data_IF_436619979132
#
_entry.id   IF_436619979132
#
_cell.length_a   1.000
_cell.length_b   1.000
_cell.length_c   1.000
_cell.angle_alpha   90.00
_cell.angle_beta   90.00
_cell.angle_gamma   90.00
#
_symmetry.space_group_name_H-M   'P 1'
#
loop_
_entity.id
_entity.type
_entity.pdbx_description
1 polymer ?
#
# COMPACT_ATOMS: atom_id res chain seq x y z
N UNK A 1 -9.06 43.08 -11.68
CA UNK A 1 -9.54 44.22 -10.44
C UNK A 1 -8.49 44.04 -9.66
N UNK A 2 -7.77 44.80 -8.69
CA UNK A 2 -6.94 44.17 -8.38
C UNK A 2 -7.00 43.77 -6.70
N UNK A 3 -6.37 42.76 -6.10
CA UNK A 3 -6.00 42.39 -4.85
C UNK A 3 -6.06 43.64 -3.59
N UNK A 4 -6.17 43.48 -2.56
CA UNK A 4 -5.47 44.50 -1.27
C UNK A 4 -5.07 43.63 -0.43
N UNK A 5 -3.76 43.17 -0.36
CA UNK A 5 -3.30 42.68 0.76
C UNK A 5 -3.10 43.64 2.39
N UNK A 6 -2.73 43.08 3.41
CA UNK A 6 -3.66 43.57 4.60
C UNK A 6 -2.70 44.62 5.06
N UNK A 7 -2.95 45.64 6.14
CA UNK A 7 -2.74 46.50 7.27
C UNK A 7 -3.12 45.41 8.74
N UNK A 8 -0.87 45.46 8.15
CA UNK A 8 0.04 45.41 9.60
C UNK A 8 -0.51 46.54 10.73
N UNK A 9 -0.78 45.67 12.25
CA UNK A 9 -0.98 47.09 12.97
C UNK A 9 -0.31 46.58 14.53
N UNK A 10 1.04 47.56 14.30
CA UNK A 10 1.93 47.13 15.98
C UNK A 10 0.82 48.35 16.65
N UNK A 11 1.12 47.57 18.10
CA UNK A 11 0.56 48.04 19.04
C UNK A 11 1.50 47.57 20.64
N UNK A 12 2.97 48.74 20.54
CA UNK A 12 3.53 48.57 21.75
C UNK A 12 2.34 48.99 22.90
N UNK A 13 2.62 48.46 23.89
CA UNK A 13 2.45 48.94 25.36
C UNK A 13 3.21 48.38 26.37
N UNK A 14 4.01 48.93 26.88
CA UNK A 14 4.82 48.89 28.31
C UNK A 14 4.10 48.94 29.33
N UNK A 15 4.08 48.67 30.96
CA UNK A 15 4.13 49.58 32.16
C UNK A 15 3.97 48.08 32.52
N UNK A 16 5.03 47.94 33.71
CA UNK A 16 5.59 47.70 34.99
C UNK A 16 4.28 47.35 36.35
N UNK A 17 4.60 46.72 36.66
CA UNK A 17 4.62 46.41 37.99
C UNK A 17 5.29 45.26 38.71
N UNK A 18 5.89 45.15 39.74
CA UNK A 18 7.02 44.76 40.81
C UNK A 18 6.11 43.45 41.86
N UNK A 19 7.14 42.63 42.03
CA UNK A 19 7.24 42.39 43.48
C UNK A 19 6.95 40.75 43.33
N UNK A 20 8.04 39.75 43.61
CA UNK A 20 8.33 38.65 44.63
C UNK A 20 7.77 37.48 45.03
N UNK A 21 7.94 36.46 44.51
CA UNK A 21 8.13 35.44 45.31
C UNK A 21 8.81 34.14 44.80
N UNK A 22 9.98 34.12 45.44
CA UNK A 22 10.91 32.42 45.60
C UNK A 22 10.06 31.50 45.43
N UNK A 23 10.29 31.03 43.83
CA UNK A 23 9.74 28.97 43.94
C UNK A 23 11.07 28.82 43.12
N UNK A 24 12.30 28.20 44.36
CA UNK A 24 13.05 27.05 44.02
C UNK A 24 12.56 25.92 43.14
N UNK A 25 11.95 26.19 41.87
CA UNK A 25 11.74 24.95 40.89
C UNK A 25 13.16 24.20 40.61
N UNK A 26 13.08 22.69 41.91
CA UNK A 26 13.82 21.62 40.95
C UNK A 26 13.71 21.79 39.27
N UNK A 27 15.20 21.68 39.01
CA UNK A 27 15.28 21.35 37.32
C UNK A 27 14.13 19.97 36.81
N UNK A 28 13.59 20.32 36.00
CA UNK A 28 13.21 19.13 35.34
C UNK A 28 14.40 19.05 34.35
N UNK A 29 15.06 17.71 34.69
CA UNK A 29 16.07 17.70 33.26
C UNK A 29 15.13 17.54 31.84
N UNK A 30 15.06 18.83 31.25
CA UNK A 30 14.75 18.65 29.81
C UNK A 30 15.63 17.88 29.31
N UNK A 31 15.37 16.98 28.58
CA UNK A 31 16.39 15.56 28.00
C UNK A 31 15.98 16.23 26.51
N UNK A 32 17.56 16.80 26.34
CA UNK A 32 18.34 17.17 25.55
C UNK A 32 17.96 16.29 23.88
N UNK A 33 16.74 16.73 23.20
CA UNK A 33 16.53 16.34 22.27
C UNK A 33 17.52 16.32 21.34
N UNK A 34 19.12 15.52 21.22
CA UNK A 34 19.92 15.68 20.26
C UNK A 34 19.65 16.43 19.32
N UNK A 35 19.92 17.39 18.50
CA UNK A 35 19.50 18.29 17.79
C UNK A 35 19.75 17.04 16.45
N UNK A 36 18.77 16.56 15.42
CA UNK A 36 19.30 15.46 14.39
C UNK A 36 20.15 16.11 13.55
N UNK A 37 20.81 15.24 12.92
CA UNK A 37 22.12 15.69 11.92
C UNK A 37 21.88 15.32 10.44
N UNK A 38 22.16 16.27 9.42
CA UNK A 38 22.52 15.20 8.32
C UNK A 38 22.89 14.16 8.35
N UNK A 39 22.52 12.94 7.43
CA UNK A 39 23.37 11.74 7.74
C UNK A 39 24.60 12.07 6.35
N UNK A 40 23.96 13.09 5.50
CA UNK A 40 25.54 12.83 4.37
C UNK A 40 26.55 14.00 4.84
N UNK A 41 26.08 15.30 5.88
CA UNK A 41 26.84 16.33 5.54
C UNK A 41 27.57 16.56 7.09
N UNK A 42 26.35 15.59 8.14
CA UNK A 42 26.54 16.32 9.43
C UNK A 42 26.10 17.64 10.15
N UNK A 43 25.44 18.24 9.26
CA UNK A 43 25.15 19.95 9.73
C UNK A 43 23.56 19.36 10.61
N UNK A 44 23.35 20.22 11.55
CA UNK A 44 22.23 20.00 12.60
C UNK A 44 20.61 20.98 11.33
N UNK A 45 19.76 19.75 11.68
CA UNK A 45 19.13 19.77 10.81
C UNK A 45 18.17 20.62 11.73
N UNK A 46 17.38 21.76 10.82
CA UNK A 46 15.84 22.29 11.49
C UNK A 46 15.10 21.42 11.93
N UNK A 47 14.30 22.32 12.78
CA UNK A 47 12.63 21.30 12.91
C UNK A 47 12.37 20.87 12.11
N UNK A 48 12.05 21.30 11.05
CA UNK A 48 11.42 21.46 9.65
C UNK A 48 11.95 20.28 8.88
N UNK A 49 13.32 20.58 8.61
CA UNK A 49 13.88 19.32 7.45
C UNK A 49 14.30 18.40 8.52
N UNK A 50 13.88 18.36 9.54
CA UNK A 50 13.71 16.65 10.70
C UNK A 50 12.50 16.34 10.32
N UNK A 51 11.32 17.19 10.22
CA UNK A 51 10.28 16.51 9.90
C UNK A 51 10.02 15.98 8.51
N UNK A 52 10.64 16.29 7.56
CA UNK A 52 10.57 15.88 6.29
C UNK A 52 11.68 14.64 5.60
N UNK A 53 12.71 14.59 6.63
CA UNK A 53 13.87 13.27 7.01
C UNK A 53 14.95 13.60 7.37
N UNK A 54 15.96 12.87 6.40
CA UNK A 54 17.70 12.74 7.47
C UNK A 54 18.50 13.80 6.63
N UNK A 55 18.02 14.68 5.68
CA UNK A 55 18.96 15.26 4.72
C UNK A 55 18.56 16.32 4.87
N UNK A 56 19.53 17.47 5.37
CA UNK A 56 19.34 18.81 5.10
C UNK A 56 18.98 19.34 3.87
N UNK A 57 18.84 20.58 3.74
CA UNK A 57 18.13 21.92 2.32
C UNK A 57 19.05 21.66 1.18
N UNK A 58 20.23 21.72 1.88
CA UNK A 58 21.41 21.79 0.93
C UNK A 58 21.04 21.34 -0.71
N UNK A 59 21.50 21.10 -1.96
CA UNK A 59 21.19 20.50 -3.11
C UNK A 59 21.92 19.45 -3.31
N UNK A 60 23.37 19.30 -2.70
CA UNK A 60 24.57 18.46 -3.33
C UNK A 60 24.07 17.61 -1.99
N UNK A 61 23.25 17.74 -1.06
CA UNK A 61 23.23 16.80 -0.32
C UNK A 61 21.54 15.99 -0.76
N UNK A 62 20.69 16.76 -1.07
CA UNK A 62 19.27 16.16 -1.96
C UNK A 62 19.63 15.43 -2.76
N UNK A 63 20.62 15.96 -3.86
CA UNK A 63 20.53 15.16 -5.00
C UNK A 63 21.63 13.69 -4.45
N UNK A 64 22.34 13.93 -3.75
CA UNK A 64 23.02 12.44 -3.13
C UNK A 64 22.15 11.69 -2.61
N UNK A 65 21.41 11.81 -1.87
CA UNK A 65 20.61 11.16 -1.35
C UNK A 65 19.50 10.44 -1.95
N UNK A 66 18.94 11.14 -2.82
CA UNK A 66 18.03 10.78 -3.96
C UNK A 66 18.68 9.43 -5.12
N UNK A 67 20.31 9.92 -5.34
CA UNK A 67 21.05 9.06 -6.14
C UNK A 67 21.07 7.50 -5.53
N UNK A 68 21.39 7.77 -3.77
CA UNK A 68 21.81 7.01 -3.13
C UNK A 68 20.27 6.17 -2.70
N UNK A 69 18.96 6.77 -2.47
CA UNK A 69 18.33 5.65 -2.69
C UNK A 69 17.58 5.07 -4.00
N UNK A 70 18.24 5.74 -4.93
CA UNK A 70 18.06 5.34 -6.24
C UNK A 70 18.38 3.80 -6.46
N UNK A 71 19.58 3.92 -5.84
CA UNK A 71 20.52 2.61 -6.40
C UNK A 71 20.34 1.62 -5.15
N UNK A 72 19.59 2.18 -3.78
CA UNK A 72 19.58 0.80 -3.26
C UNK A 72 18.38 0.25 -3.63
N UNK A 73 17.30 0.87 -4.15
CA UNK A 73 16.30 0.21 -4.34
C UNK A 73 16.51 -0.51 -5.90
N UNK A 74 17.35 0.25 -6.86
CA UNK A 74 17.67 -0.97 -7.81
C UNK A 74 18.38 -1.94 -7.66
N UNK A 75 19.29 -2.03 -6.60
CA UNK A 75 20.07 -3.25 -5.62
C UNK A 75 19.32 -4.39 -5.33
N UNK A 76 17.94 -3.54 -4.67
CA UNK A 76 16.84 -4.61 -4.10
C UNK A 76 16.14 -5.13 -4.91
N UNK A 77 15.53 -4.23 -6.01
CA UNK A 77 14.77 -5.02 -7.15
C UNK A 77 15.57 -6.36 -7.74
N UNK A 78 17.10 -6.07 -7.90
CA UNK A 78 17.52 -7.38 -8.68
C UNK A 78 18.03 -8.43 -7.70
N UNK A 79 18.08 -8.24 -6.37
CA UNK A 79 18.12 -9.28 -5.29
C UNK A 79 16.43 -10.10 -5.18
N UNK A 80 15.69 -9.59 -5.61
CA UNK A 80 14.24 -9.46 -4.91
C UNK A 80 14.13 -10.52 -6.76
N UNK A 81 14.27 -10.37 -7.65
CA UNK A 81 14.22 -10.82 -8.93
C UNK A 81 15.37 -12.17 -9.14
N UNK A 82 16.40 -12.34 -8.21
CA UNK A 82 17.10 -13.33 -8.21
C UNK A 82 16.56 -14.15 -7.47
N UNK A 83 15.65 -13.85 -6.25
CA UNK A 83 15.27 -14.46 -5.47
C UNK A 83 13.87 -15.46 -5.62
N UNK A 84 12.84 -14.50 -7.05
CA UNK A 84 12.19 -15.13 -7.54
C UNK A 84 12.66 -16.44 -8.47
N UNK A 85 13.76 -16.13 -9.78
CA UNK A 85 14.21 -16.89 -10.15
C UNK A 85 14.93 -18.37 -9.60
N UNK A 86 15.28 -18.11 -8.19
CA UNK A 86 16.08 -18.91 -7.70
C UNK A 86 15.02 -20.02 -7.30
N UNK A 87 13.70 -19.20 -6.05
CA UNK A 87 12.70 -20.05 -5.87
C UNK A 87 11.76 -20.61 -6.54
N UNK A 88 11.91 -20.25 -8.38
CA UNK A 88 11.23 -21.31 -9.45
C UNK A 88 12.05 -22.35 -9.87
N UNK A 89 13.85 -22.30 -9.92
CA UNK A 89 14.18 -23.03 -10.10
C UNK A 89 14.54 -24.19 -9.32
N UNK A 90 14.01 -23.74 -7.75
CA UNK A 90 14.22 -24.92 -6.61
C UNK A 90 12.59 -25.69 -6.94
N UNK A 91 11.48 -25.12 -7.40
CA UNK A 91 9.98 -26.09 -7.42
C UNK A 91 10.31 -26.82 -8.86
N UNK A 92 11.09 -26.75 -9.79
CA UNK A 92 11.56 -26.91 -10.97
C UNK A 92 12.37 -28.38 -10.93
N UNK A 93 13.14 -28.27 -9.97
CA UNK A 93 14.06 -29.59 -9.58
C UNK A 93 13.76 -29.95 -8.85
N UNK A 94 12.35 -29.87 -7.89
CA UNK A 94 11.74 -30.88 -6.97
C UNK A 94 10.88 -30.96 -8.14
N UNK A 95 10.34 -31.06 -9.18
CA UNK A 95 9.13 -31.51 -10.00
C UNK A 95 7.80 -30.84 -9.43
N UNK A 96 7.68 -29.73 -8.69
CA UNK A 96 6.78 -29.10 -7.94
C UNK A 96 5.93 -28.54 -9.15
N UNK A 97 7.09 -27.70 -9.97
CA UNK A 97 6.08 -26.84 -11.24
C UNK A 97 6.99 -27.51 -12.40
N UNK A 98 6.31 -28.11 -13.84
CA UNK A 98 6.80 -27.94 -15.17
C UNK A 98 8.32 -27.10 -15.25
N UNK A 99 8.95 -27.33 -16.03
CA UNK A 99 10.30 -26.74 -16.74
C UNK A 99 9.69 -25.57 -18.10
N UNK A 100 9.80 -24.16 -18.09
CA UNK A 100 9.46 -23.60 -19.00
C UNK A 100 10.41 -22.61 -19.29
N UNK A 101 10.96 -22.44 -19.99
CA UNK A 101 12.14 -21.41 -20.81
C UNK A 101 11.42 -19.96 -20.78
N UNK A 102 10.45 -19.75 -21.22
CA UNK A 102 9.78 -18.32 -21.21
C UNK A 102 8.93 -18.02 -19.73
N UNK A 103 8.48 -18.66 -19.14
CA UNK A 103 7.73 -17.89 -17.97
C UNK A 103 8.00 -16.62 -17.32
N UNK A 104 7.40 -15.70 -17.61
CA UNK A 104 7.27 -14.41 -16.67
C UNK A 104 7.44 -14.49 -15.53
N UNK A 105 8.32 -14.01 -14.93
CA UNK A 105 8.32 -13.63 -13.02
C UNK A 105 8.43 -12.35 -12.36
N UNK A 106 7.56 -12.32 -11.34
CA UNK A 106 7.16 -11.11 -10.96
C UNK A 106 7.44 -11.14 -9.06
N UNK A 107 7.72 -10.12 -8.60
CA UNK A 107 7.70 -10.15 -6.91
C UNK A 107 6.73 -9.19 -6.76
N UNK A 108 5.78 -9.50 -5.59
CA UNK A 108 4.81 -8.54 -5.56
C UNK A 108 5.23 -8.68 -3.63
N UNK A 109 4.09 -7.58 -3.04
CA UNK A 109 4.49 -7.34 -1.43
C UNK A 109 3.63 -8.67 -0.94
N UNK A 110 3.57 -9.14 0.06
CA UNK A 110 2.83 -10.20 1.04
C UNK A 110 2.50 -9.00 1.70
N UNK A 111 0.64 -9.40 2.21
CA UNK A 111 0.11 -8.60 2.91
C UNK A 111 0.00 -9.88 4.55
N UNK A 112 0.63 -9.32 5.73
CA UNK A 112 0.73 -10.15 6.28
C UNK A 112 -0.02 -10.18 8.03
N UNK A 113 -0.92 -9.02 7.48
CA UNK A 113 -2.10 -8.83 8.31
C UNK A 113 -2.81 -9.79 8.38
N UNK A 114 -3.17 -10.21 10.08
CA UNK A 114 -4.44 -11.33 10.66
C UNK A 114 -5.75 -10.71 9.98
N UNK A 115 -6.45 -11.61 9.53
CA UNK A 115 -7.86 -12.06 9.04
C UNK A 115 -8.77 -12.10 10.68
N UNK A 116 -9.40 -10.94 10.73
CA UNK A 116 -10.31 -10.28 12.09
C UNK A 116 -11.41 -10.61 12.04
N UNK A 117 -12.76 -10.84 12.89
CA UNK A 117 -14.40 -10.74 13.34
C UNK A 117 -13.91 -9.09 12.54
N UNK A 118 -14.55 -8.77 11.75
CA UNK A 118 -15.17 -7.40 11.50
C UNK A 118 -15.85 -6.68 12.63
N UNK A 119 -15.32 -5.37 13.34
CA UNK A 119 -16.09 -4.83 14.28
C UNK A 119 -17.43 -4.00 13.90
N UNK A 120 -18.19 -4.09 14.37
CA UNK A 120 -19.33 -3.52 14.20
C UNK A 120 -19.59 -2.03 14.14
N UNK A 121 -18.67 -1.54 15.39
CA UNK A 121 -18.54 0.00 14.90
C UNK A 121 -17.30 0.29 13.64
N UNK A 122 -16.74 -0.63 12.85
CA UNK A 122 -16.24 0.08 11.61
C UNK A 122 -16.90 -0.18 10.45
N UNK A 123 -17.73 -0.66 10.51
CA UNK A 123 -19.35 -1.05 9.59
C UNK A 123 -19.91 -0.34 9.85
N UNK A 124 -20.47 0.50 10.94
CA UNK A 124 -21.26 1.79 11.22
C UNK A 124 -20.49 3.22 10.45
N UNK A 125 -18.85 3.27 10.99
CA UNK A 125 -18.61 4.34 10.62
C UNK A 125 -18.47 4.08 8.94
N UNK A 126 -18.42 2.89 7.93
CA UNK A 126 -18.34 2.91 6.47
C UNK A 126 -19.98 3.17 6.57
N UNK A 127 -20.96 2.65 6.96
CA UNK A 127 -22.33 2.81 6.21
C UNK A 127 -22.34 4.67 6.44
N UNK A 128 -22.74 5.09 7.29
CA UNK A 128 -22.56 6.53 7.96
C UNK A 128 -22.05 7.47 6.99
N UNK A 129 -20.68 7.15 6.88
CA UNK A 129 -19.85 7.63 5.67
C UNK A 129 -20.46 7.37 3.84
N UNK A 130 -20.42 6.34 3.54
CA UNK A 130 -21.39 5.40 2.38
C UNK A 130 -22.34 6.56 2.50
N UNK A 131 -23.50 6.84 3.41
CA UNK A 131 -24.90 7.49 3.41
C UNK A 131 -24.25 8.71 2.87
N UNK A 132 -23.44 9.66 3.08
CA UNK A 132 -23.16 10.76 2.96
C UNK A 132 -22.93 11.15 1.53
N UNK A 133 -21.67 10.30 0.69
CA UNK A 133 -21.71 10.32 -0.10
C UNK A 133 -22.65 9.75 -1.23
N UNK A 134 -23.43 9.06 -0.98
CA UNK A 134 -24.40 8.93 -1.79
C UNK A 134 -25.25 9.67 -1.97
N UNK A 135 -25.75 10.98 -0.98
CA UNK A 135 -25.96 11.73 -0.78
C UNK A 135 -25.85 12.87 -1.98
N UNK A 136 -24.70 12.88 -2.02
CA UNK A 136 -23.70 13.60 -2.65
C UNK A 136 -24.43 13.77 -4.18
N UNK A 137 -23.96 11.96 -4.69
CA UNK A 137 -23.94 11.77 -5.21
C UNK A 137 -25.59 11.47 -6.45
N UNK A 138 -26.57 11.55 -5.16
CA UNK A 138 -27.95 11.20 -5.78
C UNK A 138 -28.00 13.18 -6.18
N UNK A 139 -27.57 14.24 -5.63
CA UNK A 139 -27.82 15.49 -5.54
C UNK A 139 -26.67 16.01 -7.10
N UNK A 140 -25.92 15.29 -7.71
CA UNK A 140 -24.83 15.51 -8.36
C UNK A 140 -26.04 14.82 -10.12
N UNK A 141 -26.56 13.31 -10.02
CA UNK A 141 -27.43 13.05 -10.67
C UNK A 141 -28.59 13.80 -10.72
N UNK A 142 -29.36 13.92 -9.65
CA UNK A 142 -30.95 14.91 -10.29
C UNK A 142 -30.38 16.67 -10.85
N UNK A 143 -29.29 16.98 -10.75
CA UNK A 143 -28.97 17.93 -11.37
C UNK A 143 -28.61 19.29 -10.27
N UNK A 144 -28.88 18.75 -9.21
CA UNK A 144 -28.84 19.77 -7.99
C UNK A 144 -26.88 20.45 -7.42
N UNK A 145 -25.96 19.46 -8.07
CA UNK A 145 -24.94 19.91 -7.73
C UNK A 145 -23.92 19.57 -9.38
N UNK A 146 -22.75 19.83 -9.51
CA UNK A 146 -21.65 19.48 -10.16
C UNK A 146 -20.56 18.72 -9.48
N UNK A 147 -19.94 17.71 -10.01
CA UNK A 147 -18.46 16.99 -10.04
C UNK A 147 -17.48 18.48 -9.70
N UNK A 148 -17.03 18.25 -9.03
CA UNK A 148 -15.57 19.25 -9.53
C UNK A 148 -14.41 17.82 -9.95
N UNK A 149 -14.37 17.89 -11.45
CA UNK A 149 -13.17 16.94 -12.08
C UNK A 149 -11.80 17.19 -11.28
N UNK A 150 -11.83 16.22 -10.37
CA UNK A 150 -10.11 16.05 -10.30
C UNK A 150 -9.17 15.41 -10.77
N UNK A 151 -8.25 15.52 -10.89
CA UNK A 151 -7.66 15.26 -12.22
C UNK A 151 -7.20 13.66 -12.11
N UNK A 152 -8.15 12.58 -12.77
CA UNK A 152 -7.56 11.56 -12.90
C UNK A 152 -6.14 10.55 -12.47
N UNK A 153 -5.63 10.65 -11.07
CA UNK A 153 -4.93 9.91 -10.83
C UNK A 153 -4.31 8.68 -11.33
N UNK A 154 -5.59 7.77 -11.14
CA UNK A 154 -5.50 6.36 -11.67
C UNK A 154 -6.48 6.76 -12.49
N UNK A 155 -6.47 6.45 -13.65
CA UNK A 155 -7.07 5.51 -15.41
C UNK A 155 -7.16 3.80 -15.16
N UNK A 156 -8.30 3.69 -15.30
CA UNK A 156 -8.27 1.95 -15.07
C UNK A 156 -8.06 1.65 -16.74
N UNK A 157 -6.94 0.91 -16.65
CA UNK A 157 -6.01 0.51 -17.76
C UNK A 157 -6.90 0.05 -18.52
N UNK A 158 -7.04 1.03 -20.04
CA UNK A 158 -8.02 0.84 -21.19
C UNK A 158 -7.06 0.02 -22.14
N UNK A 159 -8.07 -0.42 -22.59
CA UNK A 159 -7.56 -1.81 -23.96
C UNK A 159 -6.74 -3.26 -23.27
N UNK A 160 -6.93 -3.53 -22.05
CA UNK A 160 -6.67 -4.68 -21.17
C UNK A 160 -7.56 -5.79 -21.75
N UNK A 161 -7.64 -6.84 -22.23
CA UNK A 161 -8.05 -8.05 -22.38
C UNK A 161 -8.81 -8.88 -21.20
N UNK A 162 -9.64 -9.80 -21.30
CA UNK A 162 -10.37 -10.26 -20.28
C UNK A 162 -9.46 -11.07 -19.12
N UNK A 163 -8.25 -11.70 -19.68
CA UNK A 163 -7.54 -12.53 -19.61
C UNK A 163 -6.30 -11.76 -18.95
N UNK A 164 -5.84 -10.44 -19.51
CA UNK A 164 -5.12 -9.66 -18.49
C UNK A 164 -5.87 -9.31 -17.17
N UNK A 165 -7.09 -8.59 -17.23
CA UNK A 165 -7.59 -8.30 -16.41
C UNK A 165 -7.69 -9.89 -15.24
N UNK A 166 -7.84 -10.98 -15.83
CA UNK A 166 -7.78 -12.04 -14.77
C UNK A 166 -6.65 -12.62 -13.90
N UNK A 167 -5.65 -12.25 -15.39
CA UNK A 167 -4.05 -12.82 -14.64
C UNK A 167 -3.50 -11.00 -13.30
N UNK A 168 -3.90 -10.14 -13.86
CA UNK A 168 -3.70 -9.43 -12.37
C UNK A 168 -4.19 -9.49 -11.76
N UNK A 169 -5.96 -9.98 -11.45
CA UNK A 169 -6.28 -10.31 -10.57
C UNK A 169 -5.96 -11.39 -10.00
N UNK A 170 -5.52 -11.94 -9.91
CA UNK A 170 -4.83 -13.44 -9.74
C UNK A 170 -3.52 -13.04 -9.10
N UNK A 171 -2.94 -12.24 -9.48
CA UNK A 171 -1.58 -11.45 -9.09
C UNK A 171 -2.19 -10.45 -7.53
N UNK A 172 -3.19 -10.46 -7.97
CA UNK A 172 -3.78 -9.32 -6.24
C UNK A 172 -3.97 -10.56 -5.23
N UNK A 173 -4.49 -11.40 -5.50
CA UNK A 173 -4.96 -12.75 -4.60
C UNK A 173 -3.67 -13.37 -4.05
N UNK A 174 -2.07 -13.14 -5.16
CA UNK A 174 -1.34 -14.05 -4.31
C UNK A 174 -0.61 -12.68 -3.20
N UNK A 175 -0.74 -11.63 -3.55
CA UNK A 175 -0.40 -10.72 -2.31
C UNK A 175 -1.23 -10.39 -1.45
N UNK A 176 -2.64 -11.32 -1.37
CA UNK A 176 -3.51 -10.97 -0.18
C UNK A 176 -3.76 -9.19 0.20
N UNK A 177 -4.29 -8.59 -1.13
CA UNK A 177 -4.51 -6.96 -1.39
C UNK A 177 -3.35 -6.19 -0.08
N UNK A 178 -2.14 -6.31 -0.45
CA UNK A 178 -1.55 -5.59 0.29
C UNK A 178 -1.46 -4.33 0.41
N UNK A 179 -1.80 -3.39 -0.90
CA UNK A 179 -2.33 -1.91 -0.83
C UNK A 179 -4.03 -1.76 -0.06
N UNK A 180 -4.83 -2.46 -0.35
CA UNK A 180 -6.03 -2.47 0.19
C UNK A 180 -6.04 -1.22 1.63
N UNK A 181 -5.14 -1.76 2.35
CA UNK A 181 -5.23 -1.12 4.04
C UNK A 181 -5.27 0.44 3.75
N UNK A 182 -4.99 1.15 2.07
CA UNK A 182 -5.10 2.41 2.26
C UNK A 182 -6.30 2.64 1.99
N UNK A 183 -7.33 1.69 1.84
CA UNK A 183 -8.84 2.14 1.41
C UNK A 183 -8.83 2.22 2.87
N UNK A 184 -9.25 1.77 4.09
CA UNK A 184 -9.40 1.99 5.81
C UNK A 184 -11.12 1.89 5.75
N UNK A 185 -11.31 2.49 6.40
CA UNK A 185 -13.34 2.91 6.25
C UNK A 185 -13.46 3.78 5.56
N UNK A 186 -13.15 4.30 4.51
CA UNK A 186 -13.88 4.82 2.59
C UNK A 186 -13.70 3.63 1.73
N UNK A 187 -12.80 2.21 1.46
CA UNK A 187 -12.92 1.72 0.79
C UNK A 187 -12.30 2.23 -0.43
N UNK A 188 -11.80 3.34 -0.71
CA UNK A 188 -11.83 4.41 -1.84
C UNK A 188 -12.80 4.44 -2.45
N UNK A 189 -14.24 4.59 -1.78
CA UNK A 189 -15.90 4.72 -2.14
C UNK A 189 -15.97 6.13 -2.41
N UNK A 190 -15.80 6.85 -3.32
CA UNK A 190 -15.80 8.72 -3.65
C UNK A 190 -17.47 8.75 -4.24
N UNK A 191 -17.87 10.27 -4.50
CA UNK A 191 -19.15 10.45 -4.68
C UNK A 191 -19.17 10.50 -6.41
N UNK A 192 -18.16 10.16 -7.37
CA UNK A 192 -17.80 9.95 -8.42
C UNK A 192 -18.02 7.97 -8.47
N UNK A 193 -17.56 7.17 -8.43
CA UNK A 193 -17.54 6.31 -7.83
C UNK A 193 -19.03 5.40 -7.83
N UNK A 194 -19.54 6.34 -7.04
CA UNK A 194 -21.13 6.27 -6.88
C UNK A 194 -22.04 6.45 -7.80
N UNK A 195 -22.17 7.70 -8.63
CA UNK A 195 -22.12 8.26 -9.83
C UNK A 195 -22.22 7.51 -11.25
N UNK A 196 -21.42 6.99 -11.21
CA UNK A 196 -20.85 5.89 -11.89
C UNK A 196 -22.15 4.86 -12.20
N UNK A 197 -22.05 4.33 -10.80
CA UNK A 197 -22.44 2.85 -10.36
C UNK A 197 -24.43 3.35 -10.86
N UNK A 198 -24.83 4.45 -10.54
CA UNK A 198 -26.06 4.61 -10.37
C UNK A 198 -26.38 4.84 -12.07
N UNK A 199 -25.22 6.01 -12.69
CA UNK A 199 -25.48 5.90 -14.36
C UNK A 199 -25.58 4.34 -14.66
N UNK A 200 -24.96 3.11 -14.51
CA UNK A 200 -25.34 1.55 -14.55
C UNK A 200 -26.38 1.54 -14.43
N UNK A 201 -27.17 1.75 -13.65
CA UNK A 201 -28.00 0.95 -12.58
C UNK A 201 -29.24 2.05 -12.30
N UNK A 202 -29.81 3.23 -13.15
CA UNK A 202 -30.93 3.77 -13.64
C UNK A 202 -32.09 3.43 -12.98
N UNK A 203 -32.33 2.55 -12.40
CA UNK A 203 -33.91 2.07 -12.11
C UNK A 203 -33.61 1.65 -10.65
N UNK A 204 -32.42 1.76 -9.95
CA UNK A 204 -32.30 2.11 -8.32
C UNK A 204 -32.37 2.74 -7.99
N UNK A 205 -32.58 3.17 -6.41
CA UNK A 205 -32.82 4.26 -5.82
C UNK A 205 -32.02 4.02 -4.86
N UNK A 206 -31.40 5.60 -4.21
CA UNK A 206 -30.21 5.76 -3.13
C UNK A 206 -29.89 4.44 -1.97
N UNK A 207 -31.22 4.47 -1.54
CA UNK A 207 -31.73 3.73 -0.65
C UNK A 207 -30.79 1.62 -1.21
N UNK A 208 -31.33 1.71 -2.35
CA UNK A 208 -31.26 0.08 -2.97
C UNK A 208 -29.33 0.41 -3.40
N UNK A 209 -28.58 1.31 -3.76
CA UNK A 209 -27.80 1.50 -4.00
C UNK A 209 -26.95 0.68 -2.33
N UNK A 210 -27.28 1.78 -1.56
CA UNK A 210 -26.66 1.56 0.04
C UNK A 210 -26.71 -0.22 0.28
N UNK A 211 -27.88 -0.47 -0.07
CA UNK A 211 -28.26 -1.95 0.23
C UNK A 211 -27.33 -3.02 -0.69
N UNK A 212 -27.15 -2.87 -2.42
CA UNK A 212 -26.27 -3.29 -2.46
C UNK A 212 -24.97 -3.05 -2.07
N UNK A 213 -24.38 -2.11 -1.79
CA UNK A 213 -22.61 -2.06 -1.13
C UNK A 213 -22.62 -2.59 0.25
N UNK A 214 -23.71 -2.36 1.12
CA UNK A 214 -23.48 -2.85 2.04
C UNK A 214 -23.72 -4.47 2.43
N UNK A 215 -24.19 -5.30 1.29
CA UNK A 215 -24.75 -6.88 0.91
C UNK A 215 -23.35 -7.01 1.22
N UNK A 216 -22.35 -6.78 0.04
CA UNK A 216 -20.95 -7.37 0.46
C UNK A 216 -20.01 -7.29 1.36
N UNK A 217 -20.39 -6.67 2.35
CA UNK A 217 -19.34 -6.63 3.82
C UNK A 217 -19.17 -7.71 4.72
N UNK A 218 -18.59 -8.41 4.48
CA UNK A 218 -17.88 -10.10 4.56
C UNK A 218 -17.82 -9.40 6.56
N UNK A 219 -18.49 -11.17 7.19
CA UNK A 219 -17.80 -11.01 8.29
C UNK A 219 -16.48 -11.09 8.74
N UNK A 220 -15.47 -11.23 8.22
CA UNK A 220 -14.25 -11.27 8.89
C UNK A 220 -13.61 -10.06 7.27
N UNK A 221 -12.66 -9.66 8.04
CA UNK A 221 -11.65 -8.55 7.30
C UNK A 221 -10.54 -8.77 7.42
N UNK A 222 -8.98 -8.36 6.85
CA UNK A 222 -7.76 -7.87 7.46
C UNK A 222 -8.07 -7.15 8.57
N UNK A 223 -7.16 -7.02 9.30
CA UNK A 223 -7.16 -5.97 10.06
C UNK A 223 -6.24 -4.70 9.43
N UNK A 224 -6.87 -3.43 10.06
CA UNK A 224 -6.35 -2.19 9.06
C UNK A 224 -6.32 -2.31 7.86
N UNK A 225 -7.57 -2.59 7.03
CA UNK A 225 -7.99 -3.14 5.96
C UNK A 225 -9.21 -2.63 5.50
N UNK A 226 -9.59 -2.32 4.50
CA UNK A 226 -11.23 -2.06 3.73
C UNK A 226 -12.02 -3.09 3.92
N UNK A 227 -13.51 -2.36 4.59
CA UNK A 227 -14.40 -3.73 4.81
C UNK A 227 -15.09 -4.63 3.63
N UNK A 228 -14.26 -4.18 2.30
CA UNK A 228 -14.73 -5.63 1.80
C UNK A 228 -13.07 -6.51 1.46
N UNK A 229 -12.60 -6.16 2.07
CA UNK A 229 -11.00 -6.93 1.99
C UNK A 229 -11.33 -8.22 3.13
N UNK A 230 -12.10 -9.28 2.59
CA UNK A 230 -11.87 -10.65 2.99
C UNK A 230 -10.74 -11.82 2.41
N UNK A 231 -10.54 -13.01 2.52
CA UNK A 231 -10.01 -14.15 2.53
C UNK A 231 -9.97 -14.30 1.15
N UNK A 232 -11.14 -14.21 0.37
CA UNK A 232 -10.96 -14.17 -0.73
C UNK A 232 -10.70 -13.80 -2.07
N UNK A 233 -10.24 -12.21 -1.30
CA UNK A 233 -10.21 -10.74 -1.66
C UNK A 233 -11.36 -9.68 -1.66
N UNK A 234 -10.95 -8.88 -2.52
CA UNK A 234 -12.00 -7.99 -2.69
C UNK A 234 -13.16 -8.70 -3.13
N UNK A 235 -14.44 -8.44 -1.99
CA UNK A 235 -16.07 -8.75 -2.29
C UNK A 235 -16.52 -8.05 -2.98
N UNK A 236 -16.61 -6.48 -3.39
CA UNK A 236 -17.01 -5.86 -4.39
C UNK A 236 -16.81 -6.08 -5.26
N UNK A 237 -17.49 -6.70 -6.67
CA UNK A 237 -17.47 -7.04 -7.89
C UNK A 237 -16.49 -5.57 -8.51
N UNK A 238 -15.67 -5.86 -9.81
CA UNK A 238 -15.22 -4.66 -9.83
C UNK A 238 -15.82 -3.46 -11.22
N UNK A 239 -17.26 -3.52 -11.32
CA UNK A 239 -18.07 -2.96 -11.45
C UNK A 239 -18.25 -1.61 -10.60
N UNK A 240 -18.51 -2.31 -9.36
CA UNK A 240 -19.01 -1.47 -7.98
C UNK A 240 -17.77 -0.81 -7.57
N UNK A 241 -15.84 -0.97 -8.01
CA UNK A 241 -14.75 -1.12 -7.37
C UNK A 241 -14.34 0.21 -7.66
N UNK A 242 -13.51 1.55 -7.09
CA UNK A 242 -13.27 3.10 -7.05
C UNK A 242 -12.49 2.65 -8.12
N UNK A 243 -12.43 3.52 -9.34
CA UNK A 243 -10.99 4.02 -10.20
C UNK A 243 -9.85 3.42 -9.68
N UNK A 244 -9.09 3.88 -8.55
CA UNK A 244 -8.27 3.77 -7.65
C UNK A 244 -8.02 2.07 -7.58
N UNK A 245 -9.27 1.57 -7.75
CA UNK A 245 -9.22 -0.01 -6.86
C UNK A 245 -8.78 -0.89 -8.47
N UNK A 246 -9.65 -0.42 -9.17
CA UNK A 246 -9.26 -0.93 -10.74
C UNK A 246 -8.11 -0.32 -11.51
N UNK A 247 -7.14 0.71 -11.23
CA UNK A 247 -6.21 0.87 -11.74
C UNK A 247 -5.03 1.26 -11.27
N UNK A 248 -4.89 1.07 -10.11
CA UNK A 248 -3.72 0.94 -9.06
C UNK A 248 -2.87 -0.67 -9.63
N UNK A 249 -1.88 -0.34 -9.77
CA UNK A 249 -0.95 -1.32 -10.60
C UNK A 249 0.21 -1.20 -9.12
N UNK A 250 0.30 -2.19 -8.50
CA UNK A 250 1.76 -2.20 -8.01
C UNK A 250 3.57 -2.21 -9.12
N UNK A 251 4.33 -2.09 -8.77
CA UNK A 251 5.48 -3.00 -9.56
C UNK A 251 5.79 -3.70 -10.25
N UNK A 252 5.30 -4.95 -9.33
CA UNK A 252 5.53 -6.44 -9.82
C UNK A 252 4.06 -6.34 -10.48
N UNK A 253 2.80 -6.63 -10.36
CA UNK A 253 1.67 -6.22 -10.98
C UNK A 253 2.52 -5.59 -12.78
N UNK A 254 2.62 -4.15 -12.72
CA UNK A 254 3.21 -3.56 -13.77
C UNK A 254 4.30 -4.06 -14.51
N UNK A 255 5.29 -5.05 -14.16
CA UNK A 255 5.98 -5.84 -14.92
C UNK A 255 5.22 -6.93 -15.30
N UNK A 256 4.46 -8.21 -14.24
CA UNK A 256 3.63 -8.78 -15.28
C UNK A 256 2.89 -8.37 -16.35
N UNK A 257 2.03 -7.03 -16.49
CA UNK A 257 1.42 -6.53 -17.42
C UNK A 257 2.56 -6.18 -18.54
N UNK A 258 3.88 -5.90 -18.28
CA UNK A 258 4.86 -5.55 -19.51
C UNK A 258 5.54 -6.88 -20.01
N UNK A 259 5.50 -8.21 -19.44
CA UNK A 259 5.75 -9.31 -20.11
C UNK A 259 4.40 -10.46 -20.60
N UNK A 260 3.82 -10.03 -20.28
CA UNK A 260 2.36 -11.09 -20.51
C UNK A 260 2.02 -10.48 -22.27
N UNK A 261 2.27 -10.82 -22.93
CA UNK A 261 1.90 -10.42 -24.27
C UNK A 261 0.46 -10.76 -24.50
N UNK A 262 -0.10 -11.32 -25.85
CA UNK A 262 -1.59 -11.30 -26.18
C UNK A 262 -1.82 -12.94 -26.60
N UNK A 263 -0.79 -13.57 -25.52
CA UNK A 263 -0.62 -15.17 -25.72
C UNK A 263 -2.23 -15.42 -24.98
N UNK A 264 -2.58 -16.54 -25.34
CA UNK A 264 -4.35 -17.01 -25.03
C UNK A 264 -4.13 -17.20 -23.67
N UNK A 265 -3.22 -18.02 -22.88
CA UNK A 265 -2.64 -18.06 -21.57
C UNK A 265 -1.65 -17.99 -21.11
N UNK A 266 -0.95 -16.67 -21.00
CA UNK A 266 0.43 -16.33 -20.12
C UNK A 266 0.23 -17.40 -18.61
N UNK A 267 1.56 -17.93 -18.47
CA UNK A 267 1.55 -18.51 -16.91
C UNK A 267 2.95 -17.13 -16.63
N UNK A 268 2.64 -16.78 -15.37
CA UNK A 268 3.39 -16.03 -14.50
C UNK A 268 3.84 -16.49 -13.27
N UNK A 269 5.10 -17.07 -12.83
CA UNK A 269 5.44 -17.31 -12.02
C UNK A 269 5.58 -16.18 -11.09
N UNK A 270 5.14 -16.23 -9.82
CA UNK A 270 4.86 -14.98 -8.45
C UNK A 270 5.68 -15.30 -7.53
N UNK A 271 6.71 -14.62 -7.06
CA UNK A 271 6.56 -14.50 -5.30
C UNK A 271 6.12 -13.35 -4.65
N UNK A 272 5.58 -13.63 -3.48
CA UNK A 272 5.26 -12.62 -2.75
C UNK A 272 5.84 -12.59 -1.37
N UNK A 273 6.60 -11.30 -1.17
CA UNK A 273 7.42 -11.47 -0.26
C UNK A 273 6.96 -9.79 1.13
N UNK A 274 7.14 -10.30 2.19
CA UNK A 274 6.84 -9.45 3.41
C UNK A 274 7.80 -8.27 3.70
N UNK A 275 9.54 -8.22 3.06
CA UNK A 275 9.92 -7.38 2.98
C UNK A 275 10.08 -6.76 1.47
N UNK A 276 9.42 -6.31 1.05
CA UNK A 276 9.15 -5.78 -0.27
C UNK A 276 9.35 -4.39 -0.38
N UNK A 277 9.24 -3.81 0.72
CA UNK A 277 9.24 -2.68 1.19
C UNK A 277 10.81 -2.50 2.32
N UNK A 278 11.73 -1.16 2.06
CA UNK A 278 12.49 -1.16 3.15
C UNK A 278 11.64 -1.23 4.42
N UNK A 279 12.19 -1.95 5.33
CA UNK A 279 11.76 -1.56 6.82
C UNK A 279 12.00 -0.45 7.54
N UNK A 280 11.36 0.34 7.78
CA UNK A 280 11.73 1.52 8.60
C UNK A 280 12.16 1.12 10.49
N UNK A 281 11.28 0.07 10.38
CA UNK A 281 11.16 -0.51 11.93
C UNK A 281 11.59 -1.48 12.51
N UNK A 282 12.29 -1.77 13.14
CA UNK A 282 12.86 -2.78 13.98
C UNK A 282 12.68 -4.30 14.32
N UNK A 283 11.16 -4.66 12.85
CA UNK A 283 10.69 -5.78 12.85
C UNK A 283 11.82 -7.17 12.59
N UNK A 284 11.91 -7.36 13.74
CA UNK A 284 12.46 -9.10 14.37
C UNK A 284 12.26 -10.34 13.25
N UNK A 285 10.79 -10.10 12.58
CA UNK A 285 10.41 -11.25 12.16
C UNK A 285 11.23 -11.45 10.80
N UNK A 286 11.65 -12.99 10.73
CA UNK A 286 11.71 -13.24 9.43
C UNK A 286 11.14 -13.20 8.01
N UNK A 287 11.73 -12.87 6.98
CA UNK A 287 10.75 -12.36 5.99
C UNK A 287 10.19 -13.45 5.23
N UNK A 288 8.72 -13.64 5.17
CA UNK A 288 8.21 -14.75 4.60
C UNK A 288 8.29 -14.74 2.97
N UNK A 289 8.22 -15.87 2.45
CA UNK A 289 7.96 -15.63 1.13
C UNK A 289 7.36 -16.71 0.28
N UNK A 290 6.47 -16.59 -0.40
CA UNK A 290 5.08 -17.79 -0.92
C UNK A 290 5.00 -17.67 -2.39
N UNK A 291 5.25 -18.79 -3.24
CA UNK A 291 5.43 -18.75 -4.55
C UNK A 291 3.69 -19.11 -5.14
N UNK A 292 3.72 -18.93 -6.15
CA UNK A 292 2.29 -19.14 -7.07
C UNK A 292 2.80 -19.50 -8.49
N UNK A 293 1.99 -20.22 -8.93
CA UNK A 293 1.59 -20.15 -10.26
C UNK A 293 0.61 -19.52 -10.65
N UNK A 294 0.45 -18.10 -11.88
CA UNK A 294 -0.95 -17.24 -12.04
C UNK A 294 -0.88 -17.76 -13.50
N UNK A 295 -2.40 -17.58 -14.01
CA UNK A 295 -2.56 -17.36 -15.62
C UNK A 295 -4.29 -17.15 -15.11
N UNK A 296 -4.93 -16.87 -15.93
CA UNK A 296 -6.46 -16.45 -16.22
C UNK A 296 -7.46 -17.24 -15.31
N UNK A 297 -7.04 -18.43 -15.29
CA UNK A 297 -7.66 -19.46 -15.26
C UNK A 297 -7.82 -19.07 -13.20
N UNK A 298 -6.75 -19.14 -12.60
CA UNK A 298 -6.38 -19.11 -11.18
C UNK A 298 -4.88 -18.92 -11.13
N UNK A 299 -5.22 -19.25 -9.32
CA UNK A 299 -4.02 -19.18 -8.52
C UNK A 299 -3.41 -20.81 -8.03
N UNK A 300 -2.25 -21.21 -8.27
CA UNK A 300 -1.75 -22.69 -7.96
C UNK A 300 -0.53 -22.24 -7.11
N UNK A 301 -1.04 -22.15 -5.93
CA UNK A 301 0.17 -21.85 -4.29
C UNK A 301 1.02 -22.94 -4.60
N UNK A 302 2.30 -22.81 -4.16
CA UNK A 302 3.51 -23.99 -3.95
C UNK A 302 4.17 -23.66 -2.83
N UNK A 303 4.42 -24.46 -2.08
CA UNK A 303 5.64 -24.42 -0.49
C UNK A 303 6.85 -24.04 -1.23
N UNK A 304 7.66 -23.50 -0.99
CA UNK A 304 9.14 -23.34 -1.21
C UNK A 304 9.82 -24.14 -0.13
N UNK A 305 10.93 -25.40 -0.52
CA UNK A 305 11.56 -25.99 -0.16
C UNK A 305 11.98 -25.21 1.21
N UNK A 306 12.82 -25.59 2.04
CA UNK A 306 14.01 -24.70 3.29
C UNK A 306 14.72 -24.72 2.13
N UNK A 307 15.25 -23.27 2.31
CA UNK A 307 16.58 -23.00 1.82
C UNK A 307 16.98 -23.93 2.43
N UNK A 308 18.29 -24.59 1.42
CA UNK A 308 19.60 -25.48 1.86
C UNK A 308 20.70 -24.14 2.73
N UNK A 309 19.94 -24.72 3.82
CA UNK A 309 21.27 -23.59 4.87
C UNK A 309 22.61 -24.31 4.38
N UNK A 310 23.93 -23.08 3.91
CA UNK A 310 25.02 -23.29 3.92
C UNK A 310 25.47 -23.95 5.55
N UNK A 311 25.93 -25.43 5.01
CA UNK A 311 26.73 -26.12 5.58
C UNK A 311 26.97 -25.04 7.54
N UNK A 312 25.88 -25.26 8.67
CA UNK A 312 26.27 -25.74 9.80
C UNK A 312 27.65 -27.04 10.20
N UNK A 313 28.22 -26.06 10.13
CA UNK A 313 30.03 -27.44 11.05
C UNK A 313 29.16 -27.89 12.05
N UNK A 314 29.51 -29.22 11.13
CA UNK A 314 29.12 -30.37 11.95
C UNK A 314 31.00 -30.29 13.57
N UNK A 315 30.47 -29.61 13.93
CA UNK A 315 31.89 -29.98 15.34
C UNK A 315 31.73 -31.28 15.51
N UNK A 316 32.64 -32.14 15.26
CA UNK A 316 32.74 -33.54 15.56
C UNK A 316 33.27 -33.79 17.47
N UNK A 317 32.27 -34.31 17.64
CA UNK A 317 32.26 -35.00 19.26
C UNK A 317 33.28 -35.82 19.28
N UNK A 318 34.56 -35.44 19.79
CA UNK A 318 35.30 -36.65 19.95
C UNK A 318 35.16 -37.33 21.67
N UNK A 319 34.86 -38.60 21.89
CA UNK A 319 34.89 -39.26 22.74
C UNK A 319 36.13 -39.14 23.55
N UNK A 320 36.10 -38.52 24.88
CA UNK A 320 37.11 -38.68 25.95
C UNK A 320 36.78 -40.05 26.80
N UNK A 321 38.14 -40.59 26.67
CA UNK A 321 38.32 -42.12 27.30
C UNK A 321 38.09 -41.12 29.22
#
# INVERSE_FOLDING_TARGET
>A
MPRPTPLINHRAGRADGESGRDARSAGVPFHSHHAAACILCGNVLTVGEQAVGKVCGRGECKTRHVREQAQAELRRQSALQERAAAAEQALVDSQAIPAANDRAHSVIPANRRRLTELPKRRVREFVDRLMGVLSQAAAVRFGNASLDSEPDLYDEPCGLTETQLAVLGNGCAVCRGHCCPQGSGHAFINVETIVRYMEQHPDQRPRDVLSAYVSRIGHRTYEDSCVYHAASGCTLPREMRSKVCNGYLCKGLTQILNQIDETPSPQVFVISVSDYEPNEANDQTHPTTRAALIDAHGVTSHSLPPATGGEADAVGDTPKR
#
